data_IF_558830204865
#
_entry.id   IF_558830204865
#
_cell.length_a   1.000
_cell.length_b   1.000
_cell.length_c   1.000
_cell.angle_alpha   90.00
_cell.angle_beta   90.00
_cell.angle_gamma   90.00
#
_symmetry.space_group_name_H-M   'P 1'
#
loop_
_entity.id
_entity.type
_entity.pdbx_description
1 polymer ?
#
# COMPACT_ATOMS: atom_id res chain seq x y z
N UNK A 1 -18.84 -29.07 80.58
CA UNK A 1 -17.44 -29.19 80.20
C UNK A 1 -17.48 -30.02 78.58
N UNK A 2 -17.73 -29.50 77.53
CA UNK A 2 -17.80 -29.67 76.03
C UNK A 2 -16.17 -29.87 75.77
N UNK A 3 -15.83 -30.88 75.39
CA UNK A 3 -14.11 -30.48 74.56
C UNK A 3 -14.70 -30.53 72.81
N UNK A 4 -14.10 -29.76 72.15
CA UNK A 4 -13.70 -29.25 71.05
C UNK A 4 -14.04 -30.47 69.85
N UNK A 5 -14.76 -29.01 68.87
CA UNK A 5 -14.51 -29.39 67.41
C UNK A 5 -13.44 -30.26 66.45
N UNK A 6 -14.09 -31.14 65.32
CA UNK A 6 -13.54 -31.69 64.55
C UNK A 6 -13.84 -31.06 63.27
N UNK A 7 -12.37 -30.48 62.85
CA UNK A 7 -12.45 -29.23 61.73
C UNK A 7 -12.69 -30.55 60.31
N UNK A 8 -13.46 -30.25 59.75
CA UNK A 8 -13.93 -30.81 58.38
C UNK A 8 -12.51 -30.60 57.17
N UNK A 9 -11.81 -31.10 56.90
CA UNK A 9 -10.79 -30.71 55.58
C UNK A 9 -11.33 -31.29 54.50
N UNK A 10 -12.03 -30.08 53.69
CA UNK A 10 -12.98 -30.10 52.13
C UNK A 10 -11.18 -29.94 50.94
N UNK A 11 -11.17 -30.91 50.49
CA UNK A 11 -9.82 -30.88 49.33
C UNK A 11 -10.24 -29.84 48.21
N UNK A 12 -10.28 -28.79 48.23
CA UNK A 12 -10.56 -28.24 47.05
C UNK A 12 -9.61 -28.23 45.73
N UNK A 13 -9.97 -29.32 44.84
CA UNK A 13 -9.23 -29.52 43.34
C UNK A 13 -9.09 -27.88 42.66
N UNK A 14 -7.77 -27.56 42.70
CA UNK A 14 -7.54 -26.61 41.90
C UNK A 14 -7.67 -26.39 40.27
N UNK A 15 -8.32 -26.07 39.62
CA UNK A 15 -8.66 -26.02 38.13
C UNK A 15 -7.65 -25.15 37.90
N UNK A 16 -6.35 -25.51 37.03
CA UNK A 16 -5.84 -24.63 35.96
C UNK A 16 -6.14 -24.37 34.94
N UNK A 17 -6.56 -23.10 34.80
CA UNK A 17 -7.14 -22.17 33.91
C UNK A 17 -5.26 -22.02 32.94
N UNK A 18 -5.83 -23.21 31.62
CA UNK A 18 -4.63 -23.01 30.50
C UNK A 18 -5.21 -21.44 29.87
N UNK A 19 -4.64 -20.33 29.82
CA UNK A 19 -5.02 -19.54 29.20
C UNK A 19 -4.18 -19.18 27.98
N UNK A 20 -4.90 -19.61 26.78
CA UNK A 20 -4.34 -19.88 25.47
C UNK A 20 -3.75 -18.29 24.97
N UNK A 21 -2.26 -17.90 25.18
CA UNK A 21 -1.52 -17.22 25.09
C UNK A 21 -2.21 -16.79 23.16
N UNK A 22 -3.02 -16.40 22.49
CA UNK A 22 -3.79 -15.68 21.01
C UNK A 22 -2.26 -14.81 21.08
N UNK A 23 -1.49 -14.97 20.04
CA UNK A 23 -0.50 -14.48 19.71
C UNK A 23 -0.74 -12.90 19.41
N UNK A 24 -0.46 -12.46 20.29
CA UNK A 24 -0.42 -11.10 19.67
C UNK A 24 0.81 -10.82 18.57
N UNK A 25 0.21 -10.13 17.34
CA UNK A 25 0.70 -9.96 16.67
C UNK A 25 1.80 -8.85 17.30
N UNK A 26 3.21 -8.95 17.13
CA UNK A 26 3.87 -7.88 17.33
C UNK A 26 3.97 -7.19 17.20
N UNK A 27 2.74 -5.89 17.16
CA UNK A 27 3.35 -4.07 16.83
C UNK A 27 4.54 -4.00 17.12
N UNK A 28 5.32 -3.18 15.88
CA UNK A 28 6.35 -2.97 15.84
C UNK A 28 7.17 -2.06 16.86
N UNK A 29 8.07 -2.10 17.74
CA UNK A 29 8.70 -1.25 19.06
C UNK A 29 8.55 -0.02 18.27
N UNK A 30 9.13 0.80 17.12
CA UNK A 30 9.11 1.83 16.57
C UNK A 30 8.08 2.79 16.50
N UNK A 31 7.04 1.93 17.16
CA UNK A 31 5.27 3.13 17.23
C UNK A 31 5.14 4.45 16.40
N UNK A 32 4.92 4.32 15.00
CA UNK A 32 4.98 5.36 14.06
C UNK A 32 5.52 6.06 14.50
N UNK A 33 7.08 5.92 14.65
CA UNK A 33 8.09 6.80 14.78
C UNK A 33 8.69 7.79 13.43
N UNK A 34 8.93 8.92 13.15
CA UNK A 34 8.89 9.38 11.83
C UNK A 34 10.44 9.06 11.74
N UNK A 35 10.85 8.09 10.03
CA UNK A 35 11.96 8.14 9.67
C UNK A 35 12.56 6.91 10.32
N UNK A 36 11.81 6.09 11.52
CA UNK A 36 12.26 4.62 11.84
C UNK A 36 10.86 3.58 10.75
N UNK A 37 11.76 3.04 10.05
CA UNK A 37 11.13 2.31 9.12
C UNK A 37 12.12 1.50 8.31
N UNK A 38 11.96 0.03 7.36
CA UNK A 38 12.70 -0.32 7.13
C UNK A 38 13.15 -0.15 5.25
N UNK A 39 11.45 0.02 4.65
CA UNK A 39 11.69 0.41 3.19
C UNK A 39 10.33 1.00 2.40
N UNK A 40 11.01 1.55 1.43
CA UNK A 40 9.55 1.94 0.80
C UNK A 40 8.63 0.73 -0.17
N UNK A 41 7.65 1.34 -0.32
CA UNK A 41 6.56 0.66 -1.48
C UNK A 41 6.21 1.76 -2.02
N UNK A 42 6.69 1.62 -3.43
CA UNK A 42 5.82 2.49 -4.26
C UNK A 42 4.70 2.25 -5.01
N UNK A 43 3.53 2.08 -4.56
CA UNK A 43 1.95 1.59 -4.96
C UNK A 43 1.76 2.77 -6.74
N UNK A 44 1.65 1.81 -7.21
CA UNK A 44 1.34 2.06 -8.66
C UNK A 44 -0.20 1.62 -9.05
N UNK A 45 -1.32 2.47 -9.14
CA UNK A 45 -2.49 2.15 -9.12
C UNK A 45 -2.75 1.98 -10.59
N UNK A 46 -3.51 0.85 -11.12
CA UNK A 46 -4.33 1.41 -12.70
C UNK A 46 -5.37 1.79 -12.86
N UNK A 47 -4.94 2.88 -13.20
CA UNK A 47 -6.28 4.06 -13.39
C UNK A 47 -7.79 3.51 -13.79
N UNK A 48 -8.04 2.79 -14.68
CA UNK A 48 -8.75 2.48 -15.32
C UNK A 48 -9.92 1.47 -14.55
N UNK A 49 -9.22 0.88 -13.67
CA UNK A 49 -10.01 -0.22 -12.94
C UNK A 49 -10.60 0.64 -11.82
N UNK A 50 -9.55 1.88 -10.90
CA UNK A 50 -9.97 2.83 -10.46
C UNK A 50 -11.13 3.50 -10.30
N UNK A 51 -11.50 4.13 -11.89
CA UNK A 51 -12.44 4.34 -12.51
C UNK A 51 -13.73 3.91 -12.63
N UNK A 52 -13.68 2.14 -13.00
CA UNK A 52 -14.78 1.32 -12.81
C UNK A 52 -15.24 1.82 -11.80
N UNK A 53 -14.46 1.07 -10.56
CA UNK A 53 -15.02 0.50 -9.45
C UNK A 53 -15.10 1.58 -8.49
N UNK A 54 -14.70 3.03 -8.95
CA UNK A 54 -15.36 4.26 -8.79
C UNK A 54 -17.13 4.37 -9.31
N UNK A 55 -16.72 3.93 -10.08
CA UNK A 55 -18.50 4.27 -10.95
C UNK A 55 -19.55 3.44 -10.59
N UNK A 56 -19.65 1.89 -10.34
CA UNK A 56 -20.03 0.95 -9.75
C UNK A 56 -20.36 1.40 -7.78
N UNK A 57 -19.29 2.16 -7.20
CA UNK A 57 -19.63 2.68 -6.09
C UNK A 57 -20.54 3.67 -6.07
N UNK A 58 -20.96 4.49 -6.98
CA UNK A 58 -21.57 5.87 -7.14
C UNK A 58 -20.61 6.70 -6.91
N UNK A 59 -19.49 6.70 -6.96
CA UNK A 59 -18.58 7.58 -6.62
C UNK A 59 -18.26 8.86 -7.47
N UNK A 60 -18.87 10.05 -7.60
CA UNK A 60 -18.39 10.89 -8.70
C UNK A 60 -17.78 12.22 -7.70
N UNK A 61 -16.96 11.91 -6.92
CA UNK A 61 -16.43 13.28 -6.19
C UNK A 61 -15.26 13.94 -7.06
N UNK A 62 -15.24 15.29 -6.82
CA UNK A 62 -14.24 16.03 -7.54
C UNK A 62 -12.61 15.63 -8.23
N UNK A 63 -12.43 14.53 -7.02
CA UNK A 63 -11.17 13.53 -6.92
C UNK A 63 -11.53 13.07 -7.79
N UNK A 64 -12.44 12.00 -7.77
CA UNK A 64 -12.52 10.66 -9.05
C UNK A 64 -12.91 11.41 -10.44
N UNK A 65 -13.57 12.12 -10.22
CA UNK A 65 -13.64 13.05 -11.85
C UNK A 65 -12.26 13.62 -12.50
N UNK A 66 -11.24 14.26 -11.72
CA UNK A 66 -9.98 14.54 -11.99
C UNK A 66 -9.57 13.42 -12.85
N UNK A 67 -9.37 12.31 -12.56
CA UNK A 67 -8.96 11.18 -12.36
C UNK A 67 -9.12 10.43 -13.99
N UNK A 68 -10.90 10.56 -13.23
CA UNK A 68 -11.57 9.53 -14.53
C UNK A 68 -12.15 10.03 -15.63
N UNK A 69 -12.30 11.28 -15.71
CA UNK A 69 -12.88 11.81 -16.92
C UNK A 69 -11.82 13.23 -17.14
N UNK A 70 -10.88 13.14 -17.48
CA UNK A 70 -9.54 13.85 -17.79
C UNK A 70 -8.71 13.06 -18.85
N UNK A 71 -7.40 13.28 -18.47
CA UNK A 71 -6.28 12.24 -19.65
C UNK A 71 -6.30 10.92 -19.43
N UNK A 72 -5.68 10.44 -20.39
CA UNK A 72 -6.04 8.91 -20.45
C UNK A 72 -4.98 8.20 -19.60
N UNK A 73 -4.87 8.57 -18.56
CA UNK A 73 -4.28 8.00 -17.30
C UNK A 73 -4.26 6.13 -17.27
N UNK A 74 -3.11 5.41 -17.29
CA UNK A 74 -2.89 4.24 -17.38
C UNK A 74 -2.16 3.74 -15.94
N UNK A 75 -0.77 3.76 -15.12
CA UNK A 75 -0.97 4.09 -13.89
C UNK A 75 -0.47 5.10 -13.31
N UNK A 76 -0.84 5.24 -12.28
CA UNK A 76 -0.76 6.34 -11.61
C UNK A 76 -0.21 6.34 -10.56
N UNK A 77 0.24 7.00 -9.76
CA UNK A 77 0.99 6.72 -8.18
C UNK A 77 -0.19 6.77 -7.42
N UNK A 78 -0.05 5.76 -6.50
CA UNK A 78 -1.10 5.77 -5.26
C UNK A 78 -0.26 6.07 -4.31
N UNK A 79 1.11 6.05 -4.28
CA UNK A 79 1.85 6.67 -3.11
C UNK A 79 3.34 6.12 -2.92
N UNK A 80 4.17 6.50 -2.01
CA UNK A 80 5.27 5.72 -1.51
C UNK A 80 5.33 6.04 -0.02
N UNK A 81 5.08 4.49 0.56
CA UNK A 81 4.69 4.24 1.61
C UNK A 81 5.88 3.53 2.11
N UNK A 82 6.50 3.99 3.68
CA UNK A 82 7.23 3.37 4.52
C UNK A 82 6.63 2.45 4.87
N UNK A 83 7.63 1.49 4.89
CA UNK A 83 7.01 -0.15 5.99
C UNK A 83 8.22 -0.59 6.39
N UNK A 84 8.02 -1.16 7.52
CA UNK A 84 8.31 -2.58 8.31
C UNK A 84 8.87 -3.55 7.50
N UNK A 85 9.45 -4.43 8.16
CA UNK A 85 9.27 -6.25 7.21
C UNK A 85 8.44 -6.97 8.02
N UNK A 86 7.65 -6.33 9.04
CA UNK A 86 6.49 -6.82 9.16
C UNK A 86 5.50 -5.74 9.16
N UNK A 87 4.43 -5.08 9.11
CA UNK A 87 3.63 -4.27 8.92
C UNK A 87 3.91 -2.47 8.54
N UNK A 88 3.46 -1.41 8.78
CA UNK A 88 4.18 -0.28 8.48
C UNK A 88 3.41 0.46 9.75
N UNK A 89 4.17 2.18 9.60
CA UNK A 89 3.81 2.79 10.25
C UNK A 89 3.16 3.57 9.58
N UNK A 90 2.14 4.71 10.27
CA UNK A 90 0.81 5.32 9.73
C UNK A 90 0.92 6.72 10.10
N UNK A 91 0.42 7.69 10.15
CA UNK A 91 0.03 8.94 10.87
C UNK A 91 1.11 9.09 11.63
N UNK A 92 2.51 9.23 11.53
CA UNK A 92 3.67 9.43 12.65
C UNK A 92 3.65 10.63 13.00
N UNK A 93 2.53 11.95 12.72
CA UNK A 93 2.61 13.01 12.89
C UNK A 93 1.51 13.34 13.20
N UNK A 94 1.06 14.02 14.70
CA UNK A 94 -0.50 14.12 14.75
C UNK A 94 -0.48 15.35 15.69
N UNK A 95 -1.28 16.61 14.94
CA UNK A 95 -1.59 16.63 13.37
C UNK A 95 -0.45 17.02 12.42
N UNK A 96 -0.71 16.45 11.74
CA UNK A 96 0.57 16.80 10.48
C UNK A 96 0.71 17.94 10.06
N UNK A 97 2.18 18.78 9.60
CA UNK A 97 2.58 19.66 9.26
C UNK A 97 1.52 20.01 7.74
N UNK A 98 1.48 21.36 7.67
CA UNK A 98 0.28 21.61 6.50
C UNK A 98 1.29 21.22 5.48
N UNK A 99 0.37 20.67 4.22
CA UNK A 99 1.34 20.40 3.06
C UNK A 99 0.76 21.76 2.48
N UNK A 100 1.75 22.49 1.58
CA UNK A 100 1.80 23.46 0.46
C UNK A 100 0.81 23.29 -0.41
N UNK A 101 -0.40 23.93 -1.42
CA UNK A 101 -1.26 24.08 -2.17
C UNK A 101 -0.15 23.50 -3.67
N UNK A 102 0.65 24.05 -3.61
CA UNK A 102 1.58 24.45 -4.14
C UNK A 102 2.56 23.07 -5.03
N UNK A 103 3.08 22.53 -3.71
CA UNK A 103 3.74 21.19 -3.67
C UNK A 103 2.30 19.94 -4.20
N UNK A 104 0.74 20.09 -3.83
CA UNK A 104 0.35 19.24 -4.01
C UNK A 104 -0.35 19.41 -5.72
N UNK A 105 -0.27 20.78 -5.94
CA UNK A 105 -0.19 20.62 -7.43
C UNK A 105 0.75 20.60 -8.51
N UNK A 106 1.50 20.71 -8.18
CA UNK A 106 2.85 20.05 -8.32
C UNK A 106 2.67 18.26 -9.10
N UNK A 107 2.14 17.55 -8.30
CA UNK A 107 1.86 16.61 -8.36
C UNK A 107 1.36 15.50 -9.00
N UNK A 108 0.27 16.44 -9.38
CA UNK A 108 -1.20 16.06 -10.28
C UNK A 108 -1.00 15.36 -11.91
N UNK A 109 0.66 15.33 -11.91
CA UNK A 109 0.72 14.86 -13.48
C UNK A 109 1.04 13.34 -13.21
N UNK A 110 1.09 13.08 -11.46
CA UNK A 110 1.42 11.53 -11.32
C UNK A 110 0.40 10.97 -10.48
N UNK A 111 -0.43 12.40 -9.95
CA UNK A 111 -0.85 11.73 -8.88
C UNK A 111 -2.54 12.61 -9.39
N UNK A 112 -3.25 11.79 -10.20
CA UNK A 112 -4.15 13.14 -10.47
C UNK A 112 -5.70 13.23 -9.50
N UNK A 113 -5.44 13.06 -8.44
CA UNK A 113 -6.58 13.30 -7.11
C UNK A 113 -6.23 14.43 -5.73
N UNK A 114 -6.33 15.45 -5.83
CA UNK A 114 -5.65 16.49 -5.04
C UNK A 114 -5.98 15.58 -3.73
N UNK A 115 -6.86 15.12 -3.59
CA UNK A 115 -7.67 14.77 -1.60
C UNK A 115 -6.43 13.68 -1.69
N UNK A 116 -6.02 12.67 -3.05
CA UNK A 116 -5.26 11.18 -2.42
C UNK A 116 -3.78 12.05 -1.79
N UNK A 117 -3.21 13.36 -2.14
CA UNK A 117 -1.90 13.50 -2.37
C UNK A 117 -1.91 14.12 -0.89
N UNK A 118 -2.92 14.81 -0.21
CA UNK A 118 -3.17 15.37 0.79
C UNK A 118 -3.10 13.93 2.02
N UNK A 119 -3.90 13.24 1.58
CA UNK A 119 -3.97 11.74 2.63
C UNK A 119 -2.87 11.18 2.63
N UNK A 120 -1.92 11.02 2.02
CA UNK A 120 -0.77 10.62 1.62
C UNK A 120 0.48 10.92 2.38
N UNK A 121 0.51 12.36 2.64
CA UNK A 121 1.38 13.15 2.88
C UNK A 121 0.76 12.77 4.61
N UNK A 122 -0.06 12.71 5.06
CA UNK A 122 -0.70 12.89 6.23
C UNK A 122 -0.67 11.76 6.68
N UNK A 123 -0.49 10.16 6.07
CA UNK A 123 -0.64 8.87 6.47
C UNK A 123 1.05 8.28 6.62
N UNK A 124 1.41 8.46 5.28
CA UNK A 124 2.25 8.20 5.09
C UNK A 124 3.26 9.16 4.85
N UNK A 125 4.11 10.47 4.80
CA UNK A 125 4.50 11.21 4.21
C UNK A 125 5.45 11.46 5.66
N UNK A 126 4.84 11.97 6.66
CA UNK A 126 4.95 12.17 8.02
C UNK A 126 6.08 11.13 8.35
N UNK A 127 5.53 9.57 8.22
CA UNK A 127 6.34 8.61 8.48
C UNK A 127 8.07 8.54 8.01
N UNK A 128 8.05 9.42 6.82
CA UNK A 128 9.39 9.27 6.36
C UNK A 128 10.41 9.94 7.03
N UNK A 129 10.49 10.56 8.10
CA UNK A 129 11.41 11.59 8.40
C UNK A 129 11.99 12.79 7.74
N UNK A 130 11.37 12.29 6.09
CA UNK A 130 11.39 13.90 5.19
C UNK A 130 10.26 15.51 5.83
N UNK A 131 11.24 16.12 5.42
CA UNK A 131 9.38 17.53 5.19
C UNK A 131 8.75 17.20 4.11
N UNK A 132 7.97 18.11 3.64
CA UNK A 132 6.97 17.50 2.68
C UNK A 132 7.52 17.72 1.26
N UNK A 133 8.44 18.41 0.93
CA UNK A 133 8.69 18.70 -0.52
C UNK A 133 9.59 17.84 -0.47
N UNK A 134 10.95 17.50 -0.03
CA UNK A 134 11.53 16.19 0.20
C UNK A 134 10.85 15.18 -0.09
N UNK A 135 9.78 14.55 0.72
CA UNK A 135 8.74 13.48 0.48
C UNK A 135 8.19 13.20 -0.65
N UNK A 136 7.65 14.12 -1.40
CA UNK A 136 7.04 14.20 -2.66
C UNK A 136 7.90 14.26 -3.96
N UNK A 137 9.57 14.98 -3.74
CA UNK A 137 10.73 14.53 -4.75
C UNK A 137 10.67 13.09 -4.70
N UNK A 138 11.48 12.58 -3.58
CA UNK A 138 11.27 11.14 -3.37
C UNK A 138 10.21 9.99 -4.54
N UNK A 139 9.18 10.40 -4.04
CA UNK A 139 8.01 10.10 -4.95
C UNK A 139 8.09 10.21 -6.13
N UNK A 140 8.83 11.37 -7.16
CA UNK A 140 9.15 11.42 -7.94
C UNK A 140 10.35 10.48 -8.45
N UNK A 141 11.18 10.68 -8.10
CA UNK A 141 12.77 9.69 -7.93
C UNK A 141 11.95 8.12 -7.86
N UNK A 142 11.14 7.53 -7.12
CA UNK A 142 11.07 6.63 -6.93
C UNK A 142 10.17 5.72 -8.40
N UNK A 143 8.56 7.04 -8.56
CA UNK A 143 8.56 6.63 -10.08
C UNK A 143 9.73 6.64 -11.35
N UNK A 144 10.52 7.65 -11.29
CA UNK A 144 11.02 7.61 -12.60
C UNK A 144 12.36 6.43 -12.77
N UNK A 145 12.32 5.54 -11.03
CA UNK A 145 13.10 4.34 -11.31
C UNK A 145 12.61 3.36 -11.99
N UNK A 146 11.05 3.22 -12.07
CA UNK A 146 9.94 2.05 -12.54
C UNK A 146 9.67 2.59 -13.50
N UNK A 147 10.38 1.91 -14.90
CA UNK A 147 9.56 1.98 -16.33
C UNK A 147 8.34 0.87 -16.44
N UNK A 148 7.41 1.46 -16.93
CA UNK A 148 6.07 0.71 -17.39
C UNK A 148 6.32 -0.07 -18.39
N UNK A 149 5.96 -1.09 -19.11
CA UNK A 149 5.59 -1.90 -19.90
C UNK A 149 5.06 -1.10 -20.83
N UNK A 150 5.72 -1.02 -22.20
CA UNK A 150 4.68 -0.11 -23.56
C UNK A 150 3.55 -0.80 -23.88
N UNK A 151 3.23 -1.77 -23.78
CA UNK A 151 1.86 -2.57 -23.82
C UNK A 151 0.98 -2.37 -22.85
N UNK A 152 1.22 -1.83 -21.74
CA UNK A 152 0.17 -1.45 -20.38
C UNK A 152 0.01 0.23 -20.69
N UNK A 153 0.70 0.96 -21.48
CA UNK A 153 1.05 2.63 -21.18
C UNK A 153 -0.46 3.09 -22.12
N UNK A 154 -0.81 2.40 -23.25
CA UNK A 154 -2.03 2.80 -24.45
C UNK A 154 -2.77 1.84 -24.25
N UNK A 155 -3.45 0.83 -23.40
CA UNK A 155 -3.75 -0.47 -23.38
C UNK A 155 -5.44 -0.11 -23.90
N UNK A 156 -5.15 -0.16 -25.16
CA UNK A 156 -6.95 0.44 -25.99
C UNK A 156 -8.03 -0.68 -25.81
N UNK A 157 -7.61 -1.76 -25.23
CA UNK A 157 -9.02 -3.16 -25.64
C UNK A 157 -8.62 -3.75 -24.54
N UNK A 158 -9.82 -4.47 -23.13
CA UNK A 158 -9.64 -5.14 -22.36
C UNK A 158 -8.44 -6.26 -22.31
N UNK A 159 -7.79 -6.38 -21.38
CA UNK A 159 -6.98 -7.48 -21.23
C UNK A 159 -7.33 -8.37 -20.00
N UNK A 160 -6.93 -9.40 -20.54
CA UNK A 160 -7.13 -10.63 -19.08
C UNK A 160 -5.98 -10.95 -19.10
N UNK A 161 -5.27 -11.03 -18.16
CA UNK A 161 -3.86 -11.29 -18.05
C UNK A 161 -3.37 -12.54 -16.42
N UNK A 162 -2.82 -12.99 -16.50
CA UNK A 162 -2.22 -13.75 -15.16
C UNK A 162 -1.52 -12.72 -14.37
N UNK A 163 -1.78 -12.34 -13.02
CA UNK A 163 -0.91 -11.60 -12.22
C UNK A 163 1.09 -11.88 -12.49
N UNK A 164 1.25 -13.34 -12.29
CA UNK A 164 2.51 -13.61 -12.75
C UNK A 164 3.01 -13.17 -14.10
N UNK A 165 1.99 -13.13 -15.17
CA UNK A 165 2.29 -12.51 -16.15
C UNK A 165 2.65 -10.99 -16.36
N UNK A 166 1.58 -10.50 -15.36
CA UNK A 166 2.38 -9.56 -15.34
C UNK A 166 3.28 -8.44 -14.63
N UNK A 167 3.42 -9.75 -13.40
CA UNK A 167 5.24 -9.21 -13.31
C UNK A 167 6.56 -9.18 -13.80
N UNK A 168 6.39 -9.90 -14.55
CA UNK A 168 6.98 -10.98 -15.50
C UNK A 168 7.35 -9.28 -16.78
N UNK A 169 6.08 -8.87 -16.97
CA UNK A 169 5.80 -7.76 -17.81
C UNK A 169 7.36 -6.24 -17.10
N UNK A 170 6.47 -6.24 -15.85
CA UNK A 170 7.37 -5.50 -15.35
C UNK A 170 8.84 -5.92 -15.23
N UNK A 171 9.06 -7.09 -14.71
CA UNK A 171 10.46 -7.17 -14.52
C UNK A 171 11.55 -7.02 -15.84
N UNK A 172 10.55 -7.53 -17.00
CA UNK A 172 11.61 -7.64 -18.39
C UNK A 172 12.00 -6.29 -18.81
N UNK A 173 11.47 -4.95 -18.41
CA UNK A 173 11.32 -3.54 -18.57
C UNK A 173 12.52 -3.14 -17.56
N UNK A 174 12.38 -3.34 -16.89
CA UNK A 174 13.04 -2.80 -15.47
C UNK A 174 14.32 -3.99 -15.00
N UNK A 175 15.50 -3.18 -15.28
CA UNK A 175 16.31 -4.18 -14.63
C UNK A 175 16.88 -4.14 -13.34
N UNK A 176 17.24 -5.39 -12.45
CA UNK A 176 17.17 -5.52 -11.37
C UNK A 176 16.26 -5.51 -10.45
N UNK A 177 14.62 -5.70 -11.18
CA UNK A 177 13.70 -5.94 -10.21
C UNK A 177 13.29 -7.35 -10.41
N UNK A 178 13.21 -8.02 -9.41
CA UNK A 178 13.00 -9.33 -9.07
C UNK A 178 11.52 -9.67 -8.59
N UNK A 179 11.26 -10.93 -9.20
CA UNK A 179 9.80 -11.24 -8.42
C UNK A 179 9.43 -10.77 -7.20
N UNK A 180 9.91 -11.36 -6.24
CA UNK A 180 10.37 -10.97 -4.48
C UNK A 180 10.61 -9.32 -4.41
N UNK A 181 10.63 -8.35 -5.54
CA UNK A 181 10.76 -7.32 -4.98
C UNK A 181 8.89 -6.25 -6.16
N UNK A 182 8.34 -6.95 -6.60
CA UNK A 182 7.20 -6.47 -6.76
C UNK A 182 6.19 -7.34 -6.38
N UNK A 183 4.67 -6.81 -6.71
CA UNK A 183 3.32 -7.59 -6.13
C UNK A 183 2.13 -6.79 -6.62
N UNK A 184 1.47 -7.64 -7.65
CA UNK A 184 0.35 -7.26 -8.14
C UNK A 184 -0.79 -7.26 -6.93
N UNK A 185 -1.80 -6.22 -6.58
CA UNK A 185 -2.95 -6.71 -6.09
C UNK A 185 -3.83 -6.46 -7.08
N UNK A 186 -5.13 -7.05 -6.55
CA UNK A 186 -6.36 -7.20 -7.25
C UNK A 186 -7.24 -7.01 -6.53
N UNK A 187 -9.04 -6.50 -7.42
CA UNK A 187 -10.06 -6.73 -6.55
C UNK A 187 -10.90 -7.56 -6.95
N UNK A 188 -12.02 -7.97 -6.65
CA UNK A 188 -12.60 -8.83 -6.78
C UNK A 188 -12.69 -9.96 -8.47
N UNK A 189 -12.03 -9.05 -9.07
CA UNK A 189 -12.35 -9.19 -11.20
C UNK A 189 -11.19 -8.38 -11.57
N UNK A 190 -10.83 -7.36 -11.21
CA UNK A 190 -9.64 -6.37 -12.00
C UNK A 190 -8.42 -6.07 -10.88
N UNK A 191 -7.78 -5.45 -11.70
CA UNK A 191 -5.50 -5.44 -11.13
C UNK A 191 -6.34 -4.27 -10.63
N UNK A 192 -5.68 -4.03 -9.68
CA UNK A 192 -5.41 -2.89 -9.06
C UNK A 192 -4.34 -1.99 -8.77
N UNK A 193 -3.13 -3.03 -8.31
CA UNK A 193 -2.04 -1.82 -8.31
C UNK A 193 -0.73 -3.07 -8.22
N UNK A 194 -0.17 -2.27 -8.89
CA UNK A 194 1.39 -2.52 -8.61
C UNK A 194 2.21 -2.20 -7.67
N UNK A 195 2.69 -2.94 -6.85
CA UNK A 195 3.47 -2.59 -6.03
C UNK A 195 5.07 -2.95 -6.03
N UNK A 196 5.81 -1.84 -5.70
CA UNK A 196 7.22 -2.11 -6.06
C UNK A 196 8.44 -1.84 -4.81
N UNK A 197 8.67 -2.66 -4.13
CA UNK A 197 9.56 -2.47 -2.88
C UNK A 197 10.47 -2.04 -3.41
N UNK A 198 11.50 -1.06 -2.17
CA UNK A 198 12.38 0.01 -2.67
C UNK A 198 13.18 0.08 -1.15
N UNK A 199 14.41 0.58 -1.26
CA UNK A 199 15.31 0.37 -0.14
C UNK A 199 15.11 1.80 0.19
N UNK A 200 15.63 2.70 0.99
CA UNK A 200 15.20 3.83 1.96
C UNK A 200 16.17 5.11 0.47
N UNK A 201 17.42 4.24 -0.29
CA UNK A 201 17.98 5.25 -1.40
C UNK A 201 17.35 4.52 -2.39
N UNK A 202 15.86 4.11 -3.06
CA UNK A 202 15.15 4.17 -3.96
C UNK A 202 15.71 2.62 -4.72
N UNK A 203 16.64 1.62 -4.75
CA UNK A 203 17.32 0.63 -5.18
C UNK A 203 15.82 -0.26 -5.19
N UNK A 204 15.59 -1.41 -6.23
CA UNK A 204 14.90 -2.48 -5.59
C UNK A 204 15.44 -3.55 -4.80
N UNK A 205 14.33 -3.84 -4.01
CA UNK A 205 14.76 -4.94 -2.59
C UNK A 205 13.39 -5.59 -2.82
N UNK A 206 13.95 -6.94 -1.77
CA UNK A 206 13.00 -7.97 -1.85
C UNK A 206 12.03 -7.70 -0.48
N UNK A 207 10.80 -7.90 -0.15
CA UNK A 207 9.82 -7.32 0.37
C UNK A 207 8.64 -8.70 1.19
N UNK A 208 8.83 -9.55 1.70
CA UNK A 208 8.46 -11.04 1.68
C UNK A 208 6.40 -11.15 2.28
N UNK A 209 6.64 -9.30 2.89
CA UNK A 209 5.13 -9.55 3.27
C UNK A 209 4.29 -9.26 2.33
N UNK A 210 4.55 -8.26 1.76
CA UNK A 210 3.78 -7.17 0.83
C UNK A 210 3.85 -8.80 -0.55
N UNK A 211 4.49 -9.31 -0.87
CA UNK A 211 4.50 -10.42 -2.04
C UNK A 211 3.79 -11.23 -1.40
N UNK A 212 3.74 -11.82 -0.20
CA UNK A 212 2.71 -12.59 0.34
C UNK A 212 1.30 -12.40 0.46
N UNK A 213 1.03 -11.39 0.15
CA UNK A 213 -0.59 -10.72 0.13
C UNK A 213 -1.22 -10.25 -1.77
N UNK A 214 0.09 -10.96 -2.42
CA UNK A 214 -0.32 -10.32 -3.78
C UNK A 214 -1.85 -11.40 -4.14
N UNK A 215 -2.06 -11.01 -5.70
CA UNK A 215 -3.48 -11.35 -6.02
C UNK A 215 -3.03 -12.53 -6.15
N UNK A 216 -4.53 -13.49 -5.79
CA UNK A 216 -4.20 -15.31 -5.78
C UNK A 216 -5.29 -15.78 -6.92
N UNK A 217 -5.49 -14.12 -7.64
CA UNK A 217 -6.58 -15.25 -8.92
C UNK A 217 -5.57 -15.77 -10.02
N UNK A 218 -5.96 -16.41 -10.80
CA UNK A 218 -5.62 -17.07 -11.79
C UNK A 218 -5.32 -15.92 -12.80
N UNK A 219 -6.66 -14.92 -13.34
CA UNK A 219 -6.42 -13.98 -14.30
C UNK A 219 -7.17 -12.99 -13.29
N UNK A 220 -7.03 -11.82 -13.87
CA UNK A 220 -7.35 -10.35 -13.32
C UNK A 220 -7.56 -9.56 -15.16
N UNK A 221 -8.87 -8.76 -14.71
CA UNK A 221 -9.11 -7.98 -15.80
C UNK A 221 -8.39 -6.73 -15.91
N UNK A 222 -7.64 -6.19 -16.81
CA UNK A 222 -7.33 -4.86 -16.88
C UNK A 222 -8.42 -3.80 -17.90
N UNK A 223 -9.44 -3.01 -17.46
CA UNK A 223 -10.02 -1.92 -18.67
C UNK A 223 -8.92 -1.38 -19.29
N UNK A 224 -9.32 -1.06 -20.70
CA UNK A 224 -8.31 -0.10 -21.43
C UNK A 224 -8.36 1.28 -20.57
N UNK A 225 -7.58 1.91 -20.78
CA UNK A 225 -7.62 3.43 -21.10
C UNK A 225 -8.45 4.40 -21.10
N UNK A 226 -8.94 4.59 -20.28
CA UNK A 226 -9.97 6.04 -20.63
C UNK A 226 -9.79 7.00 -20.71
N UNK A 227 -10.37 7.68 -22.02
CA UNK A 227 -10.36 9.15 -22.38
C UNK A 227 -9.25 9.90 -23.89
N UNK A 228 -9.46 10.12 -24.30
CA UNK A 228 -8.98 10.37 -25.97
C UNK A 228 -9.73 11.08 -26.73
#
# INVERSE_FOLDING_TARGET
MPRLDTISRFLISVAIILCSAVGASAQDRRQNAPGEFDFYVLSLSWSPSFCEAASERGNNGRGTQAQCGGRPYSFVVHGLWPQYERGFPEYCQRPSPRLARSIMSSMLDLMPAPGLIYNEWDKHGTCSGLGERAYFEAIRKARATVKIPEEFLQLSEPKTVAPDELETAFIKVNPGLSNSAISVTCDSKRLSEVRICLSKDLQFRSCEEIDRRACRRDQVLMPPVRGG
#
